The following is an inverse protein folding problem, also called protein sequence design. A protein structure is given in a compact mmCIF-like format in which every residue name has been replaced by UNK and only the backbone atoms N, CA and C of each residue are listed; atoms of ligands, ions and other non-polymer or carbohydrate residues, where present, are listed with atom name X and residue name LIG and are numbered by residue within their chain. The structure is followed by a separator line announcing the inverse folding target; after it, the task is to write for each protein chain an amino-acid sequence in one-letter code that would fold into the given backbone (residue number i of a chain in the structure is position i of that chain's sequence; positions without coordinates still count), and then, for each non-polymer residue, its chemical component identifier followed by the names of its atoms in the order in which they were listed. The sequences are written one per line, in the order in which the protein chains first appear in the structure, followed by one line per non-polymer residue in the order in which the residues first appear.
data_IF_973160255866
#
_entry.id   IF_973160255866
#
_cell.length_a   1.000
_cell.length_b   1.000
_cell.length_c   1.000
_cell.angle_alpha   90.00
_cell.angle_beta   90.00
_cell.angle_gamma   90.00
#
_symmetry.space_group_name_H-M   'P 1'
#
loop_
_entity.id
_entity.type
_entity.pdbx_description
1 polymer ?
#
# COMPACT_ATOMS: atom_id res chain seq x y z
N UNK A 1 -5.13 19.28 62.83
CA UNK A 1 -5.89 18.81 61.24
C UNK A 1 -5.87 19.57 60.18
N UNK A 2 -6.05 20.74 60.26
CA UNK A 2 -5.84 21.85 58.90
C UNK A 2 -4.42 21.90 58.44
N UNK A 3 -2.73 21.71 58.87
CA UNK A 3 -2.00 21.43 58.11
C UNK A 3 -2.30 20.38 57.16
N UNK A 4 -2.19 19.22 57.22
CA UNK A 4 -2.38 17.91 56.42
C UNK A 4 -3.47 18.61 55.61
N UNK A 5 -4.44 18.81 56.02
CA UNK A 5 -5.40 19.34 54.56
C UNK A 5 -4.60 20.05 53.00
N UNK A 6 -3.88 21.26 53.98
CA UNK A 6 -3.32 21.72 53.05
C UNK A 6 -2.14 21.27 52.14
N UNK A 7 -1.57 20.25 52.61
CA UNK A 7 -0.31 19.56 51.93
C UNK A 7 -0.39 18.66 50.87
N UNK A 8 -2.12 18.20 51.26
CA UNK A 8 -2.48 17.27 50.56
C UNK A 8 -3.39 17.91 49.14
N UNK A 9 -3.63 18.81 48.91
CA UNK A 9 -4.38 19.86 48.33
C UNK A 9 -3.28 20.61 46.78
N UNK A 10 -2.08 20.98 47.70
CA UNK A 10 -0.50 20.83 46.67
C UNK A 10 -0.36 19.67 46.51
N UNK A 11 -0.29 18.84 47.26
CA UNK A 11 0.48 17.61 46.19
C UNK A 11 -0.52 17.07 45.09
N UNK A 12 -1.98 17.43 44.90
CA UNK A 12 -2.63 16.93 44.06
C UNK A 12 -2.33 18.13 42.69
N UNK A 13 -2.43 19.51 43.05
CA UNK A 13 -2.33 20.41 41.91
C UNK A 13 -0.49 20.16 41.19
N UNK A 14 0.37 19.47 42.26
CA UNK A 14 1.30 19.46 41.43
C UNK A 14 1.14 17.89 40.53
N UNK A 15 0.52 17.02 41.11
CA UNK A 15 0.36 15.76 39.85
C UNK A 15 -0.74 15.85 38.58
N UNK A 16 -1.68 16.62 38.68
CA UNK A 16 -2.34 17.59 37.73
C UNK A 16 -1.46 18.13 36.43
N UNK A 17 -0.57 18.89 37.50
CA UNK A 17 0.43 19.62 36.36
C UNK A 17 1.48 19.07 35.40
N UNK A 18 1.59 17.89 36.31
CA UNK A 18 2.24 16.72 35.43
C UNK A 18 2.19 16.30 34.59
N UNK A 19 0.89 15.59 34.50
CA UNK A 19 0.03 14.90 34.18
C UNK A 19 -0.58 15.72 32.79
N UNK A 20 -0.63 17.00 32.70
CA UNK A 20 -1.09 18.01 31.53
C UNK A 20 0.31 18.04 31.29
N UNK A 21 1.57 18.22 31.33
CA UNK A 21 2.57 17.94 30.69
C UNK A 21 2.82 16.86 30.16
N UNK A 22 2.92 15.94 30.82
CA UNK A 22 2.63 14.69 29.71
C UNK A 22 2.02 14.54 28.75
N UNK A 23 0.69 14.98 28.85
CA UNK A 23 -0.58 15.00 27.75
C UNK A 23 -0.17 16.00 26.67
N UNK A 24 0.72 17.16 27.18
CA UNK A 24 0.67 18.00 26.15
C UNK A 24 1.94 17.67 25.64
N UNK A 25 3.23 17.40 26.06
CA UNK A 25 4.27 16.49 25.19
C UNK A 25 3.74 15.21 24.41
N UNK A 26 2.63 14.56 24.28
CA UNK A 26 2.46 13.10 23.83
C UNK A 26 1.36 13.78 22.40
N UNK A 27 0.54 14.86 22.88
CA UNK A 27 0.23 15.59 21.63
C UNK A 27 1.20 16.01 20.89
N UNK A 28 2.07 17.11 21.28
CA UNK A 28 3.01 17.83 20.65
C UNK A 28 3.77 17.20 19.89
N UNK A 29 3.92 15.35 20.52
CA UNK A 29 5.09 14.45 20.17
C UNK A 29 4.06 13.26 18.73
N UNK A 30 2.85 13.43 18.81
CA UNK A 30 1.68 12.55 17.84
C UNK A 30 1.65 14.00 16.34
N UNK A 31 1.89 15.25 16.75
CA UNK A 31 1.29 16.24 15.85
C UNK A 31 2.98 16.10 15.01
N UNK A 32 4.29 16.18 15.78
CA UNK A 32 5.44 16.49 15.23
C UNK A 32 5.67 14.88 14.67
N UNK A 33 5.54 13.88 14.47
CA UNK A 33 5.55 12.64 14.16
C UNK A 33 4.89 11.99 13.18
N UNK A 34 3.76 13.14 13.04
CA UNK A 34 2.83 12.25 11.41
C UNK A 34 3.36 13.44 10.31
N UNK A 35 3.75 12.56 9.35
CA UNK A 35 4.29 12.46 7.96
C UNK A 35 3.53 14.22 7.35
N UNK A 36 4.41 15.00 7.44
CA UNK A 36 3.89 16.02 6.69
C UNK A 36 2.63 16.03 5.30
N UNK A 37 1.86 16.72 4.70
CA UNK A 37 1.43 16.65 2.98
C UNK A 37 2.44 16.82 1.73
N UNK A 38 3.61 17.60 2.47
CA UNK A 38 4.83 17.68 1.37
C UNK A 38 5.39 16.80 1.53
N UNK A 39 6.33 16.17 2.08
CA UNK A 39 6.77 14.91 2.54
C UNK A 39 6.41 13.57 2.07
N UNK A 40 5.05 13.39 2.27
CA UNK A 40 4.67 12.37 1.53
C UNK A 40 4.37 12.76 0.27
N UNK A 41 4.53 13.52 -0.49
CA UNK A 41 4.30 14.03 -1.81
C UNK A 41 5.33 13.86 -2.67
N UNK A 42 6.70 13.83 -2.25
CA UNK A 42 8.00 14.39 -2.17
C UNK A 42 8.08 12.61 -2.14
N UNK A 43 7.69 11.65 -1.57
CA UNK A 43 8.43 10.29 -1.55
C UNK A 43 7.35 9.87 -2.78
N UNK A 44 6.15 9.71 -2.73
CA UNK A 44 5.42 9.52 -3.47
C UNK A 44 5.82 9.66 -5.01
N UNK A 45 6.62 10.95 -5.50
CA UNK A 45 6.99 11.36 -6.26
C UNK A 45 8.53 10.52 -7.10
N UNK A 46 9.46 11.01 -5.94
CA UNK A 46 10.56 10.22 -5.95
C UNK A 46 10.16 8.55 -6.34
N UNK A 47 9.35 7.66 -5.92
CA UNK A 47 8.48 6.60 -6.36
C UNK A 47 8.71 6.14 -7.56
N UNK A 48 7.67 7.08 -7.98
CA UNK A 48 7.34 7.13 -9.69
C UNK A 48 8.57 7.60 -10.28
N UNK A 49 9.64 8.44 -10.03
CA UNK A 49 10.77 8.41 -10.60
C UNK A 49 11.28 7.69 -10.70
N UNK A 50 11.60 6.62 -9.70
CA UNK A 50 12.20 5.41 -9.82
C UNK A 50 11.61 4.53 -10.51
N UNK A 51 10.44 4.18 -10.71
CA UNK A 51 9.68 3.72 -11.65
C UNK A 51 9.89 3.68 -12.83
N UNK A 52 9.86 5.07 -13.34
CA UNK A 52 10.29 6.16 -14.68
C UNK A 52 11.97 5.69 -14.92
N UNK A 53 12.51 5.56 -14.15
CA UNK A 53 13.99 5.17 -14.49
C UNK A 53 14.12 3.74 -14.40
N UNK A 54 13.72 3.08 -13.94
CA UNK A 54 13.65 1.24 -13.88
C UNK A 54 12.75 1.23 -15.51
N UNK A 55 11.91 1.83 -15.67
CA UNK A 55 10.86 1.45 -16.89
C UNK A 55 11.91 1.74 -18.38
N UNK A 56 12.57 2.98 -18.30
CA UNK A 56 12.95 3.45 -19.52
C UNK A 56 14.55 2.92 -19.66
N UNK A 57 15.26 2.64 -18.81
CA UNK A 57 16.77 2.21 -18.58
C UNK A 57 17.23 1.43 -17.96
N UNK A 58 16.45 0.29 -17.14
CA UNK A 58 17.05 -0.77 -16.56
C UNK A 58 16.92 -1.50 -17.65
N UNK A 59 18.13 -2.43 -17.96
CA UNK A 59 18.19 -4.10 -18.64
C UNK A 59 16.94 -4.91 -18.44
N UNK A 60 16.12 -5.16 -17.07
CA UNK A 60 15.23 -5.99 -16.83
C UNK A 60 14.24 -5.23 -16.95
N UNK A 61 14.33 -3.93 -17.59
CA UNK A 61 13.03 -3.46 -18.26
C UNK A 61 12.18 -4.20 -19.18
N UNK A 62 10.62 -4.22 -19.35
CA UNK A 62 9.78 -5.14 -20.02
C UNK A 62 9.45 -4.24 -21.28
N UNK A 63 10.26 -3.04 -21.72
CA UNK A 63 10.56 -2.24 -22.97
C UNK A 63 11.27 -3.01 -23.43
N UNK A 64 10.92 -3.19 -24.99
CA UNK A 64 12.53 -3.61 -26.20
C UNK A 64 12.67 -1.76 -26.33
N UNK A 65 14.56 -2.67 -26.44
CA UNK A 65 15.18 -0.78 -26.96
C UNK A 65 14.54 -0.12 -27.77
N UNK A 66 12.94 -0.21 -28.95
CA UNK A 66 12.38 0.56 -29.89
C UNK A 66 11.83 1.67 -29.05
N UNK A 67 10.95 0.72 -28.18
CA UNK A 67 9.97 1.39 -27.11
C UNK A 67 10.55 2.16 -25.84
N UNK A 68 12.01 2.25 -25.85
CA UNK A 68 12.16 2.46 -24.46
C UNK A 68 12.74 3.92 -25.00
N UNK A 69 13.30 3.91 -26.89
CA UNK A 69 13.27 5.09 -27.30
C UNK A 69 12.12 6.37 -27.30
N UNK A 70 11.12 5.72 -27.55
CA UNK A 70 9.52 6.46 -27.83
C UNK A 70 8.99 6.44 -26.21
N UNK A 71 9.79 6.21 -24.98
CA UNK A 71 9.13 5.75 -23.95
C UNK A 71 9.06 7.22 -23.26
N UNK A 72 8.06 8.03 -23.15
CA UNK A 72 8.28 9.73 -22.36
C UNK A 72 7.87 9.37 -20.91
N UNK A 73 6.73 8.91 -20.40
CA UNK A 73 6.11 9.27 -19.13
C UNK A 73 5.46 7.94 -18.70
N UNK A 74 5.63 7.70 -17.79
CA UNK A 74 4.42 6.62 -16.86
C UNK A 74 2.97 7.54 -16.63
N UNK A 75 2.38 7.35 -17.23
CA UNK A 75 0.61 7.92 -16.69
C UNK A 75 0.00 7.72 -15.03
N UNK A 76 -0.28 8.39 -14.19
CA UNK A 76 -0.34 8.49 -13.00
C UNK A 76 -1.88 9.15 -12.92
N UNK A 77 -2.51 8.76 -11.64
CA UNK A 77 -3.46 9.57 -11.08
C UNK A 77 -3.27 11.12 -10.17
N UNK A 78 -3.36 11.99 -9.95
CA UNK A 78 -2.67 12.89 -8.83
C UNK A 78 -2.89 12.09 -7.52
N UNK A 79 -1.55 12.26 -7.25
CA UNK A 79 -1.67 12.32 -5.65
C UNK A 79 -2.44 12.56 -4.37
N UNK A 80 -3.13 11.41 -3.66
CA UNK A 80 -4.21 11.65 -3.03
C UNK A 80 -4.28 10.89 -1.67
N UNK A 81 -3.70 11.57 -0.50
CA UNK A 81 -3.51 10.36 0.74
C UNK A 81 -4.63 9.85 1.22
N UNK A 82 -5.77 10.60 0.80
CA UNK A 82 -6.93 9.50 1.10
C UNK A 82 -6.85 7.87 0.50
N UNK A 83 -5.99 7.60 -0.03
CA UNK A 83 -5.57 6.14 -0.88
C UNK A 83 -4.72 5.62 -0.07
N UNK A 84 -3.83 6.52 0.85
CA UNK A 84 -2.87 5.64 1.83
C UNK A 84 -4.09 5.22 3.14
N UNK A 85 -4.21 4.02 3.55
CA UNK A 85 -5.19 3.63 3.99
C UNK A 85 -4.39 2.56 5.50
N UNK A 86 -4.39 2.46 6.34
CA UNK A 86 -4.29 1.51 7.48
C UNK A 86 -5.03 0.29 7.27
N UNK A 87 -4.78 -0.52 7.36
CA UNK A 87 -5.77 -2.24 7.04
C UNK A 87 -5.16 -2.75 8.45
N UNK A 88 -6.38 -3.47 9.04
CA UNK A 88 -6.31 -4.64 9.56
C UNK A 88 -5.82 -6.04 9.20
N UNK A 89 -4.91 -6.98 9.98
CA UNK A 89 -4.61 -8.04 9.33
C UNK A 89 -5.42 -9.31 9.61
N UNK A 90 -6.15 -9.84 9.47
CA UNK A 90 -7.14 -11.16 9.53
C UNK A 90 -6.46 -12.12 9.40
N UNK A 91 -5.59 -12.97 10.17
CA UNK A 91 -5.10 -14.13 9.60
C UNK A 91 -6.03 -14.99 8.81
N UNK A 92 -5.24 -16.20 7.85
CA UNK A 92 -6.05 -17.03 7.28
C UNK A 92 -5.83 -17.87 8.65
N UNK A 93 -6.73 -18.72 8.39
CA UNK A 93 -6.65 -19.72 10.19
C UNK A 93 -5.98 -21.19 9.62
N UNK A 94 -5.85 -21.38 8.25
CA UNK A 94 -5.22 -22.27 7.49
C UNK A 94 -3.88 -21.94 6.21
N UNK A 95 -3.07 -21.47 6.43
CA UNK A 95 -2.30 -20.74 5.17
C UNK A 95 -2.09 -21.91 4.20
N UNK A 96 -2.98 -22.04 3.16
CA UNK A 96 -2.50 -22.76 2.00
C UNK A 96 -2.04 -22.27 0.65
N UNK A 97 -0.68 -23.10 0.08
CA UNK A 97 -0.12 -22.76 -0.92
C UNK A 97 -1.46 -22.71 -1.83
N UNK A 98 -1.56 -21.55 -2.82
CA UNK A 98 -2.54 -21.00 -3.73
C UNK A 98 -1.75 -21.44 -4.87
N UNK A 99 -2.63 -21.61 -5.78
CA UNK A 99 -2.08 -21.73 -7.86
C UNK A 99 -2.79 -20.34 -8.35
N UNK A 100 -1.66 -18.96 -8.53
CA UNK A 100 -2.46 -18.10 -8.74
C UNK A 100 -2.11 -17.77 -10.34
N UNK A 101 -3.49 -17.63 -11.62
CA UNK A 101 -3.25 -18.12 -12.87
C UNK A 101 -2.39 -17.26 -13.34
N UNK A 102 -1.48 -16.78 -14.26
CA UNK A 102 -0.97 -15.95 -15.23
C UNK A 102 -1.78 -15.45 -16.20
N UNK A 103 -1.25 -14.92 -16.65
CA UNK A 103 -1.94 -14.12 -18.18
C UNK A 103 -1.54 -15.33 -19.59
N UNK A 104 -0.69 -15.78 -19.11
CA UNK A 104 -0.01 -17.13 -20.48
C UNK A 104 -0.93 -18.31 -20.32
N UNK A 105 -1.87 -18.06 -19.17
CA UNK A 105 -2.35 -19.56 -19.08
C UNK A 105 -1.57 -20.45 -17.82
N UNK A 106 0.11 -19.93 -17.35
CA UNK A 106 0.49 -20.80 -16.59
C UNK A 106 -0.06 -20.46 -14.94
N UNK A 107 0.33 -21.15 -14.12
CA UNK A 107 0.51 -21.02 -12.60
C UNK A 107 1.53 -20.03 -11.67
N UNK A 108 1.79 -19.45 -10.78
CA UNK A 108 2.80 -19.52 -10.02
C UNK A 108 2.07 -19.47 -8.64
N UNK A 109 3.11 -20.50 -7.37
CA UNK A 109 2.63 -20.62 -6.35
C UNK A 109 2.81 -19.78 -5.02
N UNK A 110 1.71 -19.37 -4.17
CA UNK A 110 1.68 -18.45 -3.15
C UNK A 110 1.45 -19.22 -2.10
N UNK A 111 1.75 -18.57 -0.68
CA UNK A 111 1.02 -18.56 -0.07
C UNK A 111 0.10 -17.73 0.69
N UNK A 112 -1.63 -18.45 0.84
CA UNK A 112 -2.41 -17.18 1.31
C UNK A 112 -1.92 -17.01 2.65
N UNK A 113 -1.31 -15.06 3.05
CA UNK A 113 -1.05 -15.35 4.27
C UNK A 113 -1.93 -14.35 5.14
N UNK A 114 -3.14 -13.30 5.08
CA UNK A 114 -3.51 -12.63 6.04
C UNK A 114 -4.59 -11.93 5.20
N UNK A 115 -5.98 -11.63 5.64
CA UNK A 115 -6.75 -10.75 4.79
C UNK A 115 -6.54 -9.19 5.54
N UNK A 116 -6.17 -8.28 4.23
CA UNK A 116 -6.04 -6.70 4.89
C UNK A 116 -7.31 -5.85 4.70
N UNK A 117 -8.43 -6.00 5.91
CA UNK A 117 -9.38 -5.64 5.57
C UNK A 117 -9.19 -3.41 6.35
N UNK A 118 -10.24 -2.64 5.65
CA UNK A 118 -9.72 -1.15 6.00
C UNK A 118 -11.08 -0.41 5.22
N UNK A 119 -11.35 0.71 5.74
CA UNK A 119 -12.38 1.30 4.93
C UNK A 119 -11.76 2.60 3.64
N UNK A 120 -12.08 2.38 2.68
CA UNK A 120 -11.77 3.20 1.67
C UNK A 120 -13.59 3.50 0.97
N UNK A 121 -13.73 4.57 0.13
CA UNK A 121 -14.81 4.98 -0.63
C UNK A 121 -16.21 4.80 0.32
N UNK A 122 -16.23 4.95 1.96
CA UNK A 122 -17.08 4.52 2.52
C UNK A 122 -17.63 3.13 3.31
N UNK A 123 -16.76 2.00 2.71
CA UNK A 123 -17.03 0.87 2.55
C UNK A 123 -16.21 0.20 3.45
N UNK A 124 -16.06 -1.32 4.07
CA UNK A 124 -15.26 -2.04 4.52
C UNK A 124 -15.11 -3.00 3.05
N UNK A 125 -13.54 -2.61 2.65
CA UNK A 125 -12.91 -3.45 1.44
C UNK A 125 -11.99 -4.58 2.45
N UNK A 126 -11.69 -5.78 1.54
CA UNK A 126 -10.52 -6.88 2.05
C UNK A 126 -10.00 -6.75 0.58
N UNK A 127 -8.62 -7.04 1.00
CA UNK A 127 -7.77 -8.34 -0.03
C UNK A 127 -6.40 -9.22 0.74
N UNK A 128 -6.71 -9.91 -0.41
CA UNK A 128 -5.57 -11.48 0.40
C UNK A 128 -4.67 -11.01 -0.27
N UNK A 129 -3.47 -10.64 1.35
CA UNK A 129 -2.12 -10.71 0.93
C UNK A 129 -1.64 -12.29 0.93
N UNK A 130 -0.83 -12.00 -0.27
CA UNK A 130 0.13 -13.15 -0.80
C UNK A 130 1.24 -12.89 -0.38
N UNK A 131 2.12 -14.40 -0.25
CA UNK A 131 3.82 -14.48 -0.12
C UNK A 131 4.09 -14.85 -0.91
N UNK A 132 4.90 -14.64 -1.78
CA UNK A 132 5.76 -16.08 -2.52
C UNK A 132 6.68 -17.03 -1.49
N UNK A 133 6.57 -17.86 -2.17
CA UNK A 133 6.83 -19.24 -1.80
C UNK A 133 8.56 -18.97 -1.60
N UNK A 134 9.08 -18.18 -2.23
CA UNK A 134 10.56 -17.61 -2.26
C UNK A 134 10.79 -16.50 -1.48
N UNK A 135 9.90 -15.79 -0.73
CA UNK A 135 9.82 -14.93 -0.03
C UNK A 135 10.72 -15.21 0.87
N UNK A 136 11.71 -14.60 1.67
CA UNK A 136 12.67 -14.63 2.74
C UNK A 136 12.30 -13.57 4.00
N UNK A 137 11.21 -12.50 3.46
CA UNK A 137 11.34 -11.58 4.56
C UNK A 137 9.78 -11.97 4.94
N UNK A 138 9.36 -12.62 6.21
CA UNK A 138 8.13 -12.70 6.31
C UNK A 138 7.00 -11.74 6.18
N UNK A 139 7.48 -10.62 6.37
CA UNK A 139 6.69 -9.08 6.52
C UNK A 139 6.30 -8.70 5.11
N UNK A 140 6.90 -9.07 3.83
CA UNK A 140 6.64 -8.65 2.41
C UNK A 140 5.43 -9.69 1.69
N UNK A 141 4.76 -8.93 1.29
CA UNK A 141 3.65 -9.51 0.64
C UNK A 141 3.46 -8.99 -0.85
N UNK A 142 2.92 -9.57 -1.43
CA UNK A 142 2.80 -9.56 -3.07
C UNK A 142 1.09 -9.02 -3.19
N UNK A 143 0.40 -8.06 -3.66
CA UNK A 143 -0.87 -7.68 -3.37
C UNK A 143 -1.29 -7.31 -4.99
N UNK A 144 -1.96 -8.15 -5.77
CA UNK A 144 -2.59 -8.15 -6.97
C UNK A 144 -4.12 -7.78 -7.12
N UNK A 145 -4.49 -6.62 -7.39
CA UNK A 145 -5.47 -5.82 -6.76
C UNK A 145 -6.25 -5.47 -8.44
N UNK A 146 -7.88 -5.97 -8.68
CA UNK A 146 -8.47 -5.06 -9.76
C UNK A 146 -9.51 -4.44 -8.89
N UNK A 147 -10.15 -3.20 -9.71
CA UNK A 147 -11.19 -2.21 -9.08
C UNK A 147 -12.19 -1.51 -10.54
N UNK A 148 -13.45 -1.01 -10.08
CA UNK A 148 -13.94 -0.46 -11.32
C UNK A 148 -13.30 0.35 -11.94
N UNK A 149 -11.68 1.21 -11.99
CA UNK A 149 -10.98 1.74 -13.08
C UNK A 149 -10.36 0.45 -14.12
N UNK A 150 -10.48 -0.73 -13.76
CA UNK A 150 -9.59 -1.80 -14.36
C UNK A 150 -10.47 -1.89 -16.01
N UNK A 151 -9.71 -2.25 -16.73
CA UNK A 151 -10.32 -1.99 -18.36
C UNK A 151 -10.80 -0.61 -19.18
N UNK A 152 -10.45 -0.03 -17.68
CA UNK A 152 -11.11 1.72 -18.77
C UNK A 152 -9.77 3.12 -18.61
N UNK A 153 -9.60 3.16 -17.28
CA UNK A 153 -8.79 3.76 -16.81
C UNK A 153 -7.33 3.72 -16.47
N UNK A 154 -7.16 2.16 -15.85
CA UNK A 154 -6.19 1.35 -15.61
C UNK A 154 -6.01 -0.16 -16.21
N UNK A 155 -5.05 -0.46 -16.30
CA UNK A 155 -4.51 -2.02 -17.09
C UNK A 155 -5.98 -2.92 -16.65
N UNK A 156 -6.53 -3.69 -17.53
CA UNK A 156 -7.54 -4.71 -17.48
C UNK A 156 -7.06 -5.92 -16.54
N UNK A 157 -6.03 -6.51 -16.43
CA UNK A 157 -5.21 -7.45 -15.71
C UNK A 157 -5.11 -6.83 -14.22
N UNK A 158 -5.57 -5.91 -14.08
CA UNK A 158 -5.02 -5.36 -12.52
C UNK A 158 -3.39 -4.83 -11.87
N UNK A 159 -3.80 -4.41 -10.98
CA UNK A 159 -2.62 -3.55 -10.91
C UNK A 159 -1.91 -3.83 -9.23
N UNK A 160 -0.36 -3.92 -9.07
CA UNK A 160 -0.08 -4.46 -7.73
C UNK A 160 0.57 -3.15 -7.03
N UNK A 161 0.74 -3.66 -5.99
CA UNK A 161 1.52 -3.32 -4.69
C UNK A 161 2.55 -4.55 -3.82
N UNK A 162 3.77 -3.60 -3.61
CA UNK A 162 4.59 -4.35 -2.54
C UNK A 162 4.13 -3.92 -1.39
N UNK A 163 3.46 -4.83 -0.58
CA UNK A 163 3.05 -4.07 0.69
C UNK A 163 4.43 -4.61 1.53
N UNK A 164 4.46 -4.10 3.09
CA UNK A 164 5.14 -4.43 3.75
C UNK A 164 4.18 -4.05 5.11
N UNK A 165 4.49 -5.29 5.67
CA UNK A 165 3.51 -5.10 7.52
C UNK A 165 4.29 -4.27 8.14
N UNK A 166 3.94 -3.20 8.91
CA UNK A 166 4.71 -2.27 9.87
C UNK A 166 3.77 -1.96 10.81
N UNK A 167 3.15 -3.25 11.84
CA UNK A 167 2.33 -3.57 12.73
C UNK A 167 2.04 -4.40 13.29
N UNK A 168 2.29 -5.46 14.28
CA UNK A 168 1.69 -6.48 14.56
C UNK A 168 0.35 -7.17 13.98
N UNK A 169 -0.18 -6.58 14.00
CA UNK A 169 -1.95 -6.52 13.39
C UNK A 169 -2.50 -5.90 11.90
N UNK A 170 -1.61 -4.87 11.66
CA UNK A 170 -1.21 -4.07 10.76
C UNK A 170 -0.33 -3.66 9.79
N UNK A 171 -0.68 -3.38 8.68
CA UNK A 171 -0.31 -3.04 7.80
C UNK A 171 -1.03 -1.72 6.28
N UNK A 172 -0.07 -0.73 6.26
CA UNK A 172 -0.36 0.21 5.41
C UNK A 172 -0.43 -0.20 3.64
N UNK A 173 -1.56 0.34 3.34
CA UNK A 173 -1.64 -0.01 1.76
C UNK A 173 -1.85 1.27 1.45
N UNK A 174 -0.72 1.91 0.38
CA UNK A 174 -0.68 3.32 -0.38
C UNK A 174 -0.91 2.88 -2.07
N UNK A 175 -1.96 3.17 -2.41
CA UNK A 175 -3.07 2.85 -3.82
C UNK A 175 -1.81 3.91 -4.45
N UNK A 176 -1.42 5.03 -4.54
CA UNK A 176 -0.96 5.94 -4.93
C UNK A 176 0.65 4.85 -5.66
N UNK A 177 1.16 3.83 -4.73
CA UNK A 177 2.14 3.59 -5.25
C UNK A 177 1.50 2.00 -6.24
N UNK A 178 0.02 2.07 -6.79
CA UNK A 178 -0.04 0.86 -7.62
C UNK A 178 0.23 1.13 -8.64
N UNK A 179 1.30 -0.25 -9.22
CA UNK A 179 2.15 0.37 -10.90
C UNK A 179 1.32 -1.22 -11.75
N UNK A 180 1.19 -0.76 -12.75
CA UNK A 180 1.28 -1.89 -13.76
C UNK A 180 2.20 -3.26 -13.97
N UNK A 181 1.49 -3.93 -14.13
CA UNK A 181 2.53 -5.57 -14.26
C UNK A 181 3.39 -5.49 -15.45
N UNK A 182 4.32 -5.77 -16.02
CA UNK A 182 5.15 -5.74 -17.08
C UNK A 182 4.13 -6.72 -18.14
N UNK A 183 3.34 -6.98 -17.91
CA UNK A 183 2.72 -7.87 -19.15
C UNK A 183 1.90 -6.80 -19.98
N UNK A 184 1.38 -5.41 -19.40
CA UNK A 184 0.66 -4.08 -19.80
C UNK A 184 1.92 -2.95 -20.33
N UNK A 185 2.73 -3.21 -20.41
CA UNK A 185 4.10 -2.83 -21.69
C UNK A 185 4.42 -3.63 -22.74
N UNK A 186 4.50 -5.15 -22.53
CA UNK A 186 4.80 -6.29 -23.32
C UNK A 186 4.03 -7.68 -23.40
N UNK A 187 3.29 -8.03 -23.98
CA UNK A 187 2.60 -9.15 -24.05
C UNK A 187 3.40 -10.43 -23.72
N UNK A 188 4.74 -10.27 -24.22
CA UNK A 188 5.31 -11.50 -24.01
C UNK A 188 5.64 -12.14 -22.24
N UNK A 189 5.72 -11.34 -21.22
CA UNK A 189 5.56 -11.38 -19.91
C UNK A 189 4.65 -11.78 -19.19
N UNK A 190 4.27 -12.93 -18.74
CA UNK A 190 3.40 -13.78 -17.87
C UNK A 190 3.14 -13.37 -16.34
N UNK A 191 2.09 -12.71 -16.20
CA UNK A 191 1.91 -11.76 -15.04
C UNK A 191 1.00 -12.21 -13.96
N UNK A 192 0.86 -12.69 -12.55
CA UNK A 192 0.15 -12.98 -11.85
C UNK A 192 -1.41 -12.24 -12.06
N UNK A 193 -2.70 -13.20 -12.03
CA UNK A 193 -3.97 -12.13 -11.91
C UNK A 193 -4.36 -12.30 -10.77
N UNK A 194 -5.02 -11.40 -10.59
CA UNK A 194 -5.85 -10.58 -9.38
C UNK A 194 -6.82 -11.92 -8.76
N UNK A 195 -6.72 -12.49 -7.63
CA UNK A 195 -7.38 -13.40 -6.98
C UNK A 195 -8.93 -12.94 -7.12
N UNK A 196 -9.87 -13.46 -7.25
CA UNK A 196 -11.22 -13.15 -6.53
C UNK A 196 -11.73 -12.26 -5.79
N UNK A 197 -10.95 -12.40 -4.68
CA UNK A 197 -11.21 -11.71 -3.45
C UNK A 197 -10.44 -10.25 -3.32
N UNK A 198 -9.91 -10.15 -4.36
CA UNK A 198 -8.80 -8.92 -4.84
C UNK A 198 -9.85 -8.24 -6.00
N UNK A 199 -10.63 -8.39 -6.14
CA UNK A 199 -11.18 -7.59 -6.92
C UNK A 199 -12.59 -6.33 -6.37
N UNK A 200 -11.80 -5.07 -6.37
CA UNK A 200 -13.01 -4.65 -5.35
C UNK A 200 -13.88 -3.34 -6.23
N UNK A 201 -15.26 -3.63 -5.57
CA UNK A 201 -16.61 -2.82 -6.45
C UNK A 201 -16.47 -1.28 -5.63
N UNK A 202 -15.76 -0.85 -5.89
CA UNK A 202 -14.94 0.73 -5.73
C UNK A 202 -14.16 0.83 -7.03
N UNK A 203 -14.19 2.28 -7.15
CA UNK A 203 -12.64 3.21 -8.32
C UNK A 203 -11.54 3.67 -7.41
N UNK A 204 -10.30 2.94 -7.31
CA UNK A 204 -9.40 3.43 -7.07
C UNK A 204 -8.40 4.72 -8.03
N UNK A 205 -9.19 5.49 -7.58
CA UNK A 205 -8.40 6.79 -8.68
C UNK A 205 -7.15 7.33 -7.93
N UNK A 206 -6.35 6.33 -7.95
CA UNK A 206 -4.50 6.53 -7.37
C UNK A 206 -3.68 5.52 -8.31
N UNK A 207 -2.51 5.92 -8.26
CA UNK A 207 -1.26 5.06 -8.69
C UNK A 207 -0.96 5.00 -10.49
N UNK A 208 -0.60 4.12 -10.88
CA UNK A 208 -0.68 4.13 -12.26
C UNK A 208 -1.83 3.95 -13.37
N UNK A 209 -1.97 4.75 -14.45
CA UNK A 209 -3.07 4.32 -15.20
C UNK A 209 -2.04 3.42 -16.44
N UNK A 210 -3.06 3.56 -17.62
CA UNK A 210 -2.85 2.57 -19.01
C UNK A 210 -1.54 3.26 -19.22
N UNK A 211 -0.80 2.09 -20.00
CA UNK A 211 0.38 2.98 -20.23
C UNK A 211 0.46 3.37 -22.02
N UNK A 212 -0.56 2.97 -22.67
CA UNK A 212 -1.13 3.45 -24.01
C UNK A 212 -2.78 3.25 -24.00
N UNK A 213 -3.12 4.72 -23.87
CA UNK A 213 -4.77 4.67 -24.65
C UNK A 213 -5.03 4.41 -25.47
#
# INVERSE_FOLDING_TARGET
VRENRNRSMKTNHILLILVSLVVIAAVAYMLTSAESPEVYQEKIEAERERQYKFIRFNVESPLTEEQKRDFKELNFYPIDPNYKVKARLIPVENRKVREVPMTDGSVERYIEHSYAEFELGGKTNRLLLLQSVSESDMRNFFLAFADETSGRETYGGGRYINARQDGKNSITIDFNLAYNPYCAYNPDYACPLPPKENILNISIQAGEKNYKD
#
